data_IF_644759154455
#
_entry.id   IF_644759154455
#
_cell.length_a   1.000
_cell.length_b   1.000
_cell.length_c   1.000
_cell.angle_alpha   90.00
_cell.angle_beta   90.00
_cell.angle_gamma   90.00
#
_symmetry.space_group_name_H-M   'P 1'
#
loop_
_entity.id
_entity.type
_entity.pdbx_description
1 polymer ?
#
# COMPACT_ATOMS: atom_id res chain seq x y z
N UNK A 1 6.59 41.46 32.23
CA UNK A 1 7.51 40.80 30.94
C UNK A 1 7.15 39.65 30.86
N UNK A 2 6.54 38.75 31.94
CA UNK A 2 6.13 37.19 32.07
C UNK A 2 4.87 37.31 30.62
N UNK A 3 3.69 38.02 31.53
CA UNK A 3 2.72 37.63 30.40
C UNK A 3 2.42 37.76 29.15
N UNK A 4 2.86 38.68 28.59
CA UNK A 4 2.97 38.60 26.60
C UNK A 4 3.83 37.54 26.56
N UNK A 5 4.61 36.85 27.07
CA UNK A 5 5.75 35.57 26.60
C UNK A 5 4.57 34.61 26.84
N UNK A 6 3.91 34.24 27.91
CA UNK A 6 2.49 32.99 28.00
C UNK A 6 1.87 33.13 26.94
N UNK A 7 1.43 34.69 26.62
CA UNK A 7 0.02 34.66 25.34
C UNK A 7 0.85 34.28 24.12
N UNK A 8 2.21 34.68 23.93
CA UNK A 8 2.43 34.39 22.35
C UNK A 8 3.21 32.57 22.56
N UNK A 9 3.37 32.46 23.53
CA UNK A 9 3.41 30.47 23.36
C UNK A 9 2.37 29.66 23.21
N UNK A 10 0.99 30.88 24.16
CA UNK A 10 -0.34 30.21 23.81
C UNK A 10 -0.46 30.31 22.37
N UNK A 11 -0.46 31.08 21.77
CA UNK A 11 -1.12 31.65 20.46
C UNK A 11 0.00 30.65 19.27
N UNK A 12 1.36 30.47 19.58
CA UNK A 12 2.17 30.04 19.00
C UNK A 12 1.54 28.14 18.50
N UNK A 13 1.73 27.44 19.89
CA UNK A 13 0.73 26.36 20.13
C UNK A 13 -0.37 26.07 19.61
N UNK A 14 -1.23 26.98 19.89
CA UNK A 14 -2.62 27.28 19.51
C UNK A 14 -2.74 27.26 17.89
N UNK A 15 -1.65 27.89 17.06
CA UNK A 15 -1.35 27.60 15.65
C UNK A 15 -0.75 26.17 15.27
N UNK A 16 0.32 25.94 16.25
CA UNK A 16 0.72 25.08 15.49
C UNK A 16 -0.23 23.20 15.61
N UNK A 17 -1.02 23.45 16.61
CA UNK A 17 -2.34 22.39 16.97
C UNK A 17 -3.19 22.53 15.80
N UNK A 18 -3.67 23.80 15.51
CA UNK A 18 -4.49 24.55 14.23
C UNK A 18 -4.54 24.28 13.13
N UNK A 19 -3.09 24.21 12.77
CA UNK A 19 -2.03 24.09 11.42
C UNK A 19 -1.86 23.05 11.29
N UNK A 20 -1.89 21.93 12.16
CA UNK A 20 -1.69 20.53 11.94
C UNK A 20 -2.79 19.81 11.54
N UNK A 21 -3.35 19.56 10.35
CA UNK A 21 -4.40 18.84 9.95
C UNK A 21 -4.14 17.09 10.45
N UNK A 22 -5.30 16.73 10.96
CA UNK A 22 -5.22 15.55 11.74
C UNK A 22 -5.50 14.79 9.49
N UNK A 23 -4.11 14.03 9.42
CA UNK A 23 -4.59 13.02 8.12
C UNK A 23 -5.03 11.78 8.75
N UNK A 24 -6.70 11.43 8.35
CA UNK A 24 -7.19 10.28 8.32
C UNK A 24 -6.85 9.64 7.54
N UNK A 25 -6.27 8.29 8.05
CA UNK A 25 -5.94 7.34 7.15
C UNK A 25 -7.48 6.36 6.75
N UNK A 26 -7.33 6.59 5.60
CA UNK A 26 -8.68 5.38 4.98
C UNK A 26 -8.60 3.92 4.73
N UNK A 27 -8.92 3.19 5.24
CA UNK A 27 -9.18 1.99 5.72
C UNK A 27 -9.66 1.26 4.17
N UNK A 28 -9.09 0.97 2.97
CA UNK A 28 -9.99 -0.32 2.01
C UNK A 28 -10.25 -1.66 2.43
N UNK A 29 -9.57 -2.15 3.08
CA UNK A 29 -9.44 -3.54 3.41
C UNK A 29 -8.98 -4.07 4.61
N UNK A 30 -10.44 -4.05 5.84
CA UNK A 30 -9.57 -3.87 7.26
C UNK A 30 -9.36 -5.55 7.55
N UNK A 31 -10.19 -6.34 7.15
CA UNK A 31 -10.54 -7.52 7.78
C UNK A 31 -9.39 -8.94 6.45
N UNK A 32 -9.14 -9.91 6.96
CA UNK A 32 -8.33 -10.62 5.95
C UNK A 32 -8.99 -11.37 4.54
N UNK A 33 -9.08 -10.57 3.55
CA UNK A 33 -9.69 -10.83 1.75
C UNK A 33 -9.02 -12.07 1.34
N UNK A 34 -9.56 -13.27 0.71
CA UNK A 34 -8.95 -13.95 -0.24
C UNK A 34 -8.73 -13.34 -1.02
N UNK A 35 -7.22 -13.11 -2.14
CA UNK A 35 -6.89 -12.80 -3.30
C UNK A 35 -8.29 -13.22 -4.56
N UNK A 36 -8.60 -14.10 -4.39
CA UNK A 36 -9.70 -14.50 -5.61
C UNK A 36 -11.46 -13.75 -5.67
N UNK A 37 -11.00 -13.38 -4.44
CA UNK A 37 -12.58 -12.24 -4.40
C UNK A 37 -12.51 -11.42 -5.04
N UNK A 38 -13.13 -10.85 -5.53
CA UNK A 38 -13.09 -9.27 -6.35
C UNK A 38 -14.34 -8.88 -6.01
N UNK A 39 -13.24 -7.20 -5.18
CA UNK A 39 -13.81 -6.49 -4.68
C UNK A 39 -13.86 -5.02 -4.65
N UNK A 40 -15.08 -4.70 -4.96
CA UNK A 40 -14.91 -2.97 -5.44
C UNK A 40 -15.20 -2.27 -3.73
N UNK A 41 -13.54 -1.43 -3.92
CA UNK A 41 -14.28 -0.02 -2.60
C UNK A 41 -14.78 0.87 -3.36
N UNK A 42 -15.83 0.91 -3.02
CA UNK A 42 -16.58 1.84 -3.72
C UNK A 42 -17.05 3.53 -2.78
N UNK A 43 -16.34 3.48 -1.76
CA UNK A 43 -16.28 5.24 -0.88
C UNK A 43 -15.22 6.06 -1.86
N UNK A 44 -15.36 7.61 -1.91
CA UNK A 44 -14.71 8.30 -2.36
C UNK A 44 -13.62 8.36 -1.70
N UNK A 45 -12.11 8.21 -2.32
CA UNK A 45 -11.35 8.16 -1.63
C UNK A 45 -10.93 9.89 -1.31
N UNK A 46 -10.19 11.03 -0.14
CA UNK A 46 -10.25 11.75 -0.36
C UNK A 46 -8.84 11.93 -1.46
N UNK A 47 -9.00 13.44 -2.20
CA UNK A 47 -8.04 13.72 -2.86
C UNK A 47 -6.63 14.01 -2.35
N UNK A 48 -5.15 13.93 -2.64
CA UNK A 48 -4.16 14.38 -1.96
C UNK A 48 -4.21 15.62 -0.89
N UNK A 49 -3.91 15.79 -0.33
CA UNK A 49 -3.39 16.89 0.66
C UNK A 49 -1.99 17.47 0.01
N UNK A 50 -2.13 18.09 -1.03
CA UNK A 50 -0.95 19.27 -1.92
C UNK A 50 -0.54 19.65 -0.77
N UNK A 51 0.80 19.38 -0.26
CA UNK A 51 1.85 19.58 0.17
C UNK A 51 2.86 21.10 -0.69
N UNK A 52 3.47 21.71 -0.38
CA UNK A 52 4.00 22.55 -1.35
C UNK A 52 4.77 21.52 -2.25
N UNK A 53 5.17 20.57 -2.43
CA UNK A 53 5.96 19.82 -3.87
C UNK A 53 5.07 19.59 -4.30
N UNK A 54 3.51 19.30 -4.50
CA UNK A 54 2.29 19.11 -5.15
C UNK A 54 1.60 18.21 -4.80
N UNK A 55 1.39 16.96 -6.01
CA UNK A 55 0.64 15.54 -5.69
C UNK A 55 1.49 14.61 -4.79
N UNK A 56 1.09 14.32 -3.29
CA UNK A 56 1.40 13.23 -2.79
C UNK A 56 0.26 12.37 -2.03
N UNK A 57 0.17 11.32 -2.29
CA UNK A 57 -0.49 9.93 -1.64
C UNK A 57 0.18 8.48 -1.33
N UNK A 58 -0.13 8.12 -0.58
CA UNK A 58 0.30 6.32 -0.07
C UNK A 58 -0.21 5.65 -0.53
N UNK A 59 0.22 4.34 -0.67
CA UNK A 59 -0.77 2.87 -0.29
C UNK A 59 0.31 1.84 0.96
N UNK A 60 -0.38 1.38 2.08
CA UNK A 60 0.37 0.36 2.07
C UNK A 60 -0.63 -0.41 2.62
N UNK A 61 0.20 -2.00 2.77
CA UNK A 61 -0.86 -3.12 2.73
C UNK A 61 -0.08 -4.44 3.31
N UNK A 62 -0.52 -5.18 4.31
CA UNK A 62 -0.05 -6.99 4.16
C UNK A 62 -0.89 -7.59 2.94
N UNK A 63 0.34 -8.53 2.06
CA UNK A 63 0.37 -9.06 1.20
C UNK A 63 0.65 -10.40 1.49
N UNK A 64 -0.07 -11.50 1.57
CA UNK A 64 0.67 -12.64 1.47
C UNK A 64 0.20 -13.37 0.11
N UNK A 65 1.41 -13.97 -0.99
CA UNK A 65 1.09 -14.72 -2.14
C UNK A 65 1.41 -16.59 -1.36
N UNK A 66 0.45 -16.96 -2.16
CA UNK A 66 0.46 -18.68 -2.09
C UNK A 66 0.99 -19.42 -2.74
N UNK A 67 0.75 -19.02 -4.13
CA UNK A 67 0.98 -19.97 -5.08
C UNK A 67 1.34 -18.64 -6.48
N UNK A 68 2.28 -18.51 -7.26
CA UNK A 68 2.92 -18.04 -8.39
C UNK A 68 2.60 -19.17 -9.46
N UNK A 69 2.24 -19.95 -9.94
CA UNK A 69 1.72 -21.11 -10.74
C UNK A 69 0.18 -20.22 -11.30
N UNK A 70 -0.34 -20.18 -10.20
CA UNK A 70 -2.34 -19.54 -10.14
C UNK A 70 -2.33 -18.54 -11.47
N UNK A 71 -3.05 -19.30 -12.43
CA UNK A 71 -3.07 -18.30 -13.83
C UNK A 71 -1.78 -18.36 -14.75
N UNK A 72 -0.96 -19.12 -14.46
CA UNK A 72 0.41 -18.92 -15.16
C UNK A 72 0.07 -18.68 -16.88
N UNK A 73 1.23 -17.27 -17.09
CA UNK A 73 0.56 -16.44 -18.21
C UNK A 73 0.19 -15.23 -18.39
N UNK A 74 -1.06 -15.13 -17.32
CA UNK A 74 -1.36 -14.05 -17.12
C UNK A 74 -1.24 -13.08 -15.93
N UNK A 75 -1.11 -11.23 -16.13
CA UNK A 75 -0.92 -10.45 -15.14
C UNK A 75 -1.42 -10.62 -14.06
N UNK A 76 -1.77 -10.70 -12.92
CA UNK A 76 -2.58 -11.10 -11.51
C UNK A 76 -2.63 -10.19 -11.16
N UNK A 77 -3.96 -8.90 -10.98
CA UNK A 77 -3.87 -7.80 -10.22
C UNK A 77 -4.64 -7.99 -8.85
N UNK A 78 -3.34 -7.50 -7.75
CA UNK A 78 -3.89 -7.50 -6.32
C UNK A 78 -4.90 -6.29 -5.85
N UNK A 79 -4.22 -5.38 -6.40
CA UNK A 79 -5.20 -4.10 -6.18
C UNK A 79 -5.28 -2.98 -7.68
N UNK A 80 -6.07 -2.36 -7.97
CA UNK A 80 -5.86 -1.20 -8.66
C UNK A 80 -6.57 0.02 -8.21
N UNK A 81 -6.09 0.91 -8.52
CA UNK A 81 -6.94 2.34 -8.46
C UNK A 81 -7.09 2.75 -9.57
N UNK A 82 -8.42 2.38 -10.06
CA UNK A 82 -8.53 2.81 -11.53
C UNK A 82 -9.41 1.82 -12.13
N UNK A 83 -8.89 0.87 -13.52
CA UNK A 83 -10.10 0.39 -14.00
C UNK A 83 -9.58 -0.92 -13.99
N UNK A 84 -10.03 -2.31 -14.46
CA UNK A 84 -9.99 -3.76 -13.99
C UNK A 84 -8.70 -4.19 -15.31
N UNK A 85 -8.93 -3.67 -16.30
CA UNK A 85 -7.92 -3.76 -17.21
C UNK A 85 -6.55 -3.20 -17.72
N UNK A 86 -6.14 -2.59 -16.27
CA UNK A 86 -4.91 -1.81 -15.96
C UNK A 86 -4.81 -0.51 -17.12
N UNK A 87 -5.83 -0.16 -17.99
CA UNK A 87 -5.59 0.92 -18.62
C UNK A 87 -5.85 2.24 -18.34
N UNK A 88 -6.37 2.17 -16.66
CA UNK A 88 -5.84 3.33 -15.78
C UNK A 88 -5.55 2.54 -14.41
N UNK A 89 -4.54 3.05 -14.07
CA UNK A 89 -4.10 3.11 -13.18
C UNK A 89 -2.72 3.54 -12.18
N UNK A 90 -3.85 4.50 -10.80
CA UNK A 90 -2.57 4.95 -10.59
C UNK A 90 -2.69 5.06 -8.67
N UNK A 91 -1.67 4.48 -8.02
CA UNK A 91 -1.31 3.05 -8.85
C UNK A 91 -1.88 1.59 -9.26
N UNK A 92 -1.22 0.91 -9.34
CA UNK A 92 -1.80 -0.47 -9.38
C UNK A 92 -0.59 -1.87 -8.83
N UNK A 93 -1.03 -2.58 -8.22
CA UNK A 93 0.31 -3.74 -7.53
C UNK A 93 -0.08 -4.97 -8.29
N UNK A 94 0.69 -5.32 -9.76
CA UNK A 94 0.15 -6.85 -9.85
C UNK A 94 1.04 -8.02 -10.07
N UNK A 95 0.87 -9.06 -9.84
CA UNK A 95 1.73 -10.07 -9.68
C UNK A 95 2.60 -10.53 -11.24
N UNK A 96 3.44 -10.69 -12.05
CA UNK A 96 4.11 -10.46 -13.04
C UNK A 96 3.79 -11.86 -13.40
N UNK A 97 3.17 -12.05 -14.76
CA UNK A 97 2.80 -13.44 -15.51
C UNK A 97 3.37 -14.69 -15.50
N UNK A 98 4.73 -14.61 -15.22
CA UNK A 98 5.29 -15.89 -15.44
C UNK A 98 7.02 -15.81 -14.19
N UNK A 99 6.95 -14.43 -14.02
CA UNK A 99 8.03 -14.74 -12.55
C UNK A 99 7.21 -14.39 -11.21
N UNK A 100 8.07 -14.42 -9.82
CA UNK A 100 7.83 -13.87 -8.84
C UNK A 100 8.05 -12.23 -8.88
N UNK A 101 7.67 -11.47 -9.59
CA UNK A 101 7.58 -10.49 -9.40
C UNK A 101 6.66 -9.54 -9.00
N UNK A 102 6.55 -8.66 -8.51
CA UNK A 102 5.34 -7.29 -8.26
C UNK A 102 5.84 -6.65 -8.77
N UNK A 103 4.76 -5.94 -9.64
CA UNK A 103 4.81 -4.83 -10.86
C UNK A 103 3.89 -4.15 -9.77
N UNK A 104 4.52 -2.78 -9.66
CA UNK A 104 3.51 -1.10 -9.78
C UNK A 104 4.09 -1.11 -10.59
N UNK A 105 2.44 -0.99 -10.77
CA UNK A 105 2.03 0.08 -12.38
C UNK A 105 1.45 1.71 -12.02
N UNK A 106 2.22 2.70 -12.44
CA UNK A 106 1.84 4.20 -12.29
C UNK A 106 1.37 4.62 -13.50
N UNK A 107 0.44 5.03 -13.87
CA UNK A 107 0.38 5.81 -15.37
C UNK A 107 -0.01 7.46 -14.97
N UNK A 108 1.38 8.24 -15.72
CA UNK A 108 1.50 9.46 -15.86
C UNK A 108 0.91 10.14 -17.08
N UNK A 109 1.02 11.96 -16.90
CA UNK A 109 0.19 12.15 -18.17
C UNK A 109 0.78 11.91 -19.15
N UNK A 110 2.31 11.21 -19.74
CA UNK A 110 3.65 10.64 -20.73
C UNK A 110 2.69 9.32 -21.24
N UNK A 111 3.28 8.50 -20.11
CA UNK A 111 3.08 7.01 -20.39
C UNK A 111 2.67 6.31 -19.03
N UNK A 112 1.89 5.09 -19.32
CA UNK A 112 2.20 4.16 -17.65
C UNK A 112 3.92 3.70 -17.49
N UNK A 113 4.03 3.91 -16.24
CA UNK A 113 5.48 3.54 -16.00
C UNK A 113 5.40 2.02 -15.11
N UNK A 114 6.12 1.19 -15.23
CA UNK A 114 6.16 0.04 -14.42
C UNK A 114 7.67 -0.42 -13.88
N UNK A 115 7.17 -0.43 -12.29
CA UNK A 115 7.96 -0.32 -11.18
C UNK A 115 8.53 -1.86 -10.76
N UNK A 116 9.19 -2.88 -11.30
CA UNK A 116 9.45 -4.45 -11.22
C UNK A 116 9.81 -4.50 -9.61
N UNK A 117 9.36 -5.18 -8.38
CA UNK A 117 9.77 -6.00 -7.00
C UNK A 117 10.00 -7.05 -7.36
N UNK A 118 11.31 -7.61 -7.58
CA UNK A 118 11.73 -9.00 -7.84
C UNK A 118 12.28 -10.00 -6.66
N UNK A 119 11.82 -11.08 -7.17
CA UNK A 119 12.10 -11.69 -5.93
C UNK A 119 11.17 -12.19 -4.67
N UNK A 120 9.96 -11.82 -4.84
CA UNK A 120 8.92 -11.97 -3.53
C UNK A 120 8.76 -12.99 -3.19
N UNK A 121 8.94 -13.22 -1.63
CA UNK A 121 8.60 -14.77 -1.17
C UNK A 121 6.82 -15.40 -1.40
N UNK A 122 6.97 -16.95 -1.70
CA UNK A 122 5.81 -17.17 -1.55
C UNK A 122 5.40 -17.98 -0.37
N UNK A 123 4.45 -18.11 0.03
CA UNK A 123 3.69 -18.10 1.95
C UNK A 123 4.45 -17.77 2.51
N UNK A 124 4.65 -16.26 2.54
CA UNK A 124 5.23 -15.15 3.51
C UNK A 124 3.98 -13.58 3.60
N UNK A 125 3.86 -13.54 4.66
CA UNK A 125 3.38 -12.53 5.13
C UNK A 125 4.58 -10.87 4.65
N UNK A 126 4.01 -10.48 4.03
CA UNK A 126 4.84 -9.32 3.29
C UNK A 126 3.95 -7.81 3.42
N UNK A 127 4.58 -6.51 3.94
CA UNK A 127 4.44 -5.30 4.11
C UNK A 127 4.27 -4.85 3.23
N UNK A 128 3.83 -3.99 2.32
CA UNK A 128 4.51 -3.43 0.99
C UNK A 128 3.82 -2.54 1.15
N UNK A 129 4.40 -0.87 1.31
CA UNK A 129 4.38 0.56 0.91
C UNK A 129 4.62 0.99 -0.76
N UNK A 130 3.78 1.82 -0.99
CA UNK A 130 3.90 2.55 -2.61
C UNK A 130 3.62 3.87 -1.85
N UNK A 131 4.78 4.91 -1.91
CA UNK A 131 4.39 6.22 -2.22
C UNK A 131 4.83 6.86 -3.47
N UNK A 132 3.87 7.53 -3.38
CA UNK A 132 3.59 8.52 -4.90
C UNK A 132 4.08 9.84 -4.53
N UNK A 133 4.49 10.55 -5.01
CA UNK A 133 5.09 12.24 -5.11
C UNK A 133 4.89 12.68 -6.54
N UNK A 134 5.19 13.90 -6.57
CA UNK A 134 5.08 14.26 -7.93
C UNK A 134 6.15 14.41 -8.43
N UNK A 135 7.12 13.70 -8.83
CA UNK A 135 8.26 13.64 -9.11
C UNK A 135 8.53 12.20 -9.11
N UNK A 136 8.72 11.26 -8.28
CA UNK A 136 8.68 10.16 -7.74
C UNK A 136 7.85 8.95 -7.17
N UNK A 137 8.49 7.53 -7.54
CA UNK A 137 7.60 6.53 -6.87
C UNK A 137 8.14 5.65 -5.78
N UNK A 138 8.43 5.48 -4.35
CA UNK A 138 8.94 4.50 -3.64
C UNK A 138 8.30 3.41 -3.51
N UNK A 139 8.64 2.62 -3.47
CA UNK A 139 8.15 1.57 -3.37
C UNK A 139 8.92 0.52 -2.40
N UNK A 140 8.45 0.70 -1.00
CA UNK A 140 8.44 -0.13 0.18
C UNK A 140 8.45 -1.78 0.64
N UNK A 141 9.26 -2.63 1.09
CA UNK A 141 8.67 -3.90 1.24
C UNK A 141 9.63 -3.92 2.69
N UNK A 142 8.51 -4.74 3.37
CA UNK A 142 8.90 -4.85 4.84
C UNK A 142 9.57 -3.57 5.55
N UNK A 143 8.92 -2.48 5.01
CA UNK A 143 9.20 -1.07 5.75
C UNK A 143 10.85 -0.31 5.74
N UNK A 144 11.25 -1.26 4.47
CA UNK A 144 12.39 -0.81 3.68
C UNK A 144 12.37 -0.30 2.56
N UNK A 145 12.96 0.72 1.87
CA UNK A 145 12.97 1.18 0.63
C UNK A 145 13.61 -0.44 -0.42
N UNK A 146 13.04 -0.71 -1.57
CA UNK A 146 13.21 -0.82 -2.34
C UNK A 146 13.58 -0.81 -3.54
N UNK A 147 12.54 0.43 -4.05
CA UNK A 147 12.87 0.67 -5.44
C UNK A 147 12.52 2.52 -4.94
N UNK A 148 13.33 3.56 -5.64
CA UNK A 148 12.99 4.71 -5.96
C UNK A 148 13.13 4.69 -7.40
N UNK A 149 12.36 5.45 -7.91
CA UNK A 149 11.89 5.13 -9.30
C UNK A 149 11.42 6.92 -9.83
N UNK A 150 11.96 7.62 -10.31
CA UNK A 150 11.64 8.99 -11.01
C UNK A 150 10.74 8.87 -12.21
N UNK A 151 10.14 9.61 -11.54
CA UNK A 151 8.79 9.66 -12.93
C UNK A 151 9.48 10.50 -13.61
N UNK A 152 8.81 10.19 -15.56
CA UNK A 152 9.46 10.81 -16.54
C UNK A 152 8.39 12.52 -16.72
N UNK A 153 6.94 11.97 -16.09
CA UNK A 153 6.12 12.90 -16.16
C UNK A 153 5.46 12.86 -15.02
N UNK A 154 4.05 13.56 -14.63
CA UNK A 154 3.41 13.89 -13.48
C UNK A 154 2.85 12.76 -13.32
N UNK A 155 2.71 12.13 -12.22
CA UNK A 155 1.70 11.19 -11.84
C UNK A 155 0.27 11.51 -11.92
N UNK A 156 -0.40 10.52 -13.00
CA UNK A 156 -2.01 11.09 -13.42
C UNK A 156 -3.04 9.98 -12.04
N UNK A 157 -3.62 11.50 -11.36
CA UNK A 157 -4.48 10.74 -10.51
C UNK A 157 -5.52 10.34 -11.29
N UNK A 158 -6.53 9.32 -10.92
CA UNK A 158 -7.69 8.98 -11.61
C UNK A 158 -8.81 8.98 -10.34
N UNK A 159 -10.04 9.33 -11.12
CA UNK A 159 -11.19 9.60 -10.15
C UNK A 159 -11.90 7.78 -10.03
N UNK A 160 -11.44 7.32 -10.30
CA UNK A 160 -12.17 5.54 -10.31
C UNK A 160 -11.85 4.80 -8.71
N UNK A 161 -12.41 3.79 -8.98
CA UNK A 161 -12.58 3.06 -7.64
C UNK A 161 -11.57 2.58 -7.30
N UNK A 162 -11.32 1.93 -5.86
CA UNK A 162 -10.00 1.29 -6.08
C UNK A 162 -10.65 -0.57 -6.07
N UNK A 163 -10.27 -0.68 -7.03
CA UNK A 163 -10.95 -2.44 -6.78
C UNK A 163 -9.47 -3.56 -6.73
N UNK A 164 -10.04 -4.60 -5.49
CA UNK A 164 -9.49 -5.41 -5.35
C UNK A 164 -9.55 -6.39 -5.99
N UNK A 165 -8.44 -7.67 -6.08
CA UNK A 165 -8.56 -8.56 -6.92
C UNK A 165 -9.15 -8.93 -8.59
N UNK A 166 -9.46 -7.90 -8.99
CA UNK A 166 -10.37 -7.52 -10.01
C UNK A 166 -9.99 -8.84 -11.15
N UNK A 167 -11.01 -9.23 -11.59
CA UNK A 167 -11.34 -10.51 -13.07
C UNK A 167 -10.66 -11.92 -11.91
N UNK A 168 -10.36 -12.25 -10.96
CA UNK A 168 -10.18 -13.62 -10.33
C UNK A 168 -8.73 -13.60 -9.55
N UNK A 169 -8.21 -12.23 -9.83
CA UNK A 169 -6.87 -11.95 -8.85
C UNK A 169 -6.00 -12.68 -8.78
N UNK A 170 -5.06 -12.82 -7.47
CA UNK A 170 -4.41 -14.07 -7.40
C UNK A 170 -4.34 -15.00 -6.49
N UNK A 171 -3.95 -15.86 -5.98
CA UNK A 171 -3.79 -16.93 -4.94
C UNK A 171 -3.12 -16.72 -3.99
N UNK A 172 -3.81 -16.13 -2.98
CA UNK A 172 -3.02 -15.17 -1.69
C UNK A 172 -4.25 -14.88 -0.71
N UNK A 173 -3.47 -13.49 -0.33
CA UNK A 173 -4.40 -12.72 0.95
C UNK A 173 -4.19 -10.93 1.07
N UNK A 174 -4.80 -10.74 1.03
CA UNK A 174 -4.55 -9.19 1.77
C UNK A 174 -4.90 -8.92 2.62
N UNK A 175 -4.66 -7.66 3.39
CA UNK A 175 -4.90 -7.42 4.55
C UNK A 175 -4.36 -5.95 4.93
N UNK A 176 -5.72 -5.31 5.58
CA UNK A 176 -4.92 -4.11 5.78
C UNK A 176 -4.42 -2.62 5.08
N UNK A 177 -5.24 -3.08 4.07
CA UNK A 177 -4.88 -2.18 2.75
C UNK A 177 -5.43 -0.90 3.30
N UNK A 178 -4.58 0.33 3.32
CA UNK A 178 -4.78 1.87 3.51
C UNK A 178 -4.23 2.54 2.70
N UNK A 179 -5.10 3.51 2.85
CA UNK A 179 -4.58 4.17 1.83
C UNK A 179 -4.48 5.67 2.41
N UNK A 180 -3.50 6.77 2.18
CA UNK A 180 -2.83 7.79 2.89
C UNK A 180 -2.99 9.43 1.77
N UNK A 181 -3.48 10.27 2.15
CA UNK A 181 -3.68 11.23 0.80
C UNK A 181 -2.22 12.35 1.08
N UNK A 182 -1.25 11.49 1.95
CA UNK A 182 0.15 12.37 2.04
C UNK A 182 1.21 10.60 1.78
N UNK A 183 2.17 11.82 1.57
CA UNK A 183 3.59 10.48 1.59
C UNK A 183 3.75 10.35 3.12
N UNK A 184 3.69 9.17 3.32
CA UNK A 184 4.47 8.71 4.26
C UNK A 184 6.14 8.56 4.88
N UNK A 185 6.37 8.68 5.68
CA UNK A 185 7.91 8.91 6.01
C UNK A 185 8.40 7.72 6.29
N UNK A 186 9.85 7.43 5.85
CA UNK A 186 10.09 6.00 6.02
C UNK A 186 10.10 5.28 7.45
N UNK A 187 10.35 5.99 8.41
CA UNK A 187 9.68 6.44 10.17
C UNK A 187 8.12 5.71 9.83
N UNK A 188 7.20 6.15 9.41
CA UNK A 188 6.04 5.82 9.55
C UNK A 188 6.01 4.49 8.55
N UNK A 189 6.00 4.19 7.86
CA UNK A 189 6.24 3.14 7.02
C UNK A 189 6.77 1.57 7.41
N UNK A 190 7.87 1.60 8.69
CA UNK A 190 8.57 1.02 9.19
C UNK A 190 7.92 0.58 10.49
N UNK A 191 6.90 1.59 11.24
CA UNK A 191 6.32 1.46 12.33
C UNK A 191 4.83 0.23 11.94
N UNK A 192 4.45 0.90 10.78
CA UNK A 192 3.42 -0.28 9.79
C UNK A 192 3.87 -1.17 10.03
N UNK A 193 5.10 -1.89 9.33
CA UNK A 193 5.43 -2.87 8.63
C UNK A 193 5.84 -3.30 10.04
N UNK A 194 6.29 -2.80 11.38
CA UNK A 194 5.92 -3.63 12.23
C UNK A 194 5.20 -4.54 13.32
N UNK A 195 3.68 -3.94 12.72
CA UNK A 195 2.55 -4.51 13.39
C UNK A 195 2.46 -5.76 12.56
N UNK A 196 2.36 -6.66 13.78
CA UNK A 196 1.90 -7.93 12.93
C UNK A 196 1.07 -7.95 11.76
N UNK A 197 0.92 -8.63 10.82
CA UNK A 197 -0.43 -8.51 9.57
C UNK A 197 -1.65 -9.11 10.86
N UNK A 198 -2.54 -8.66 10.46
CA UNK A 198 -3.93 -9.26 11.38
C UNK A 198 -3.69 -10.45 10.69
N UNK A 199 -3.43 -11.71 11.79
CA UNK A 199 -3.85 -13.14 11.10
C UNK A 199 -5.16 -13.26 12.21
N UNK A 200 -6.22 -13.10 11.48
CA UNK A 200 -7.46 -13.94 11.55
C UNK A 200 -6.63 -15.78 12.02
N UNK A 201 -7.21 -16.68 12.53
CA UNK A 201 -7.06 -17.36 13.27
C UNK A 201 -5.90 -18.82 11.94
N UNK A 202 -5.03 -18.53 11.52
CA UNK A 202 -4.32 -19.23 10.68
C UNK A 202 -3.41 -20.31 11.54
N UNK A 203 -4.27 -21.42 11.63
CA UNK A 203 -4.11 -22.38 12.13
C UNK A 203 -2.42 -22.81 10.92
N UNK A 204 -1.23 -22.24 11.44
CA UNK A 204 0.17 -22.90 11.08
C UNK A 204 -0.11 -24.07 11.82
N UNK A 205 0.06 -25.20 10.67
CA UNK A 205 0.09 -26.86 10.78
C UNK A 205 1.18 -26.24 10.82
N UNK A 206 1.46 -26.64 12.15
CA UNK A 206 3.30 -26.93 12.38
C UNK A 206 3.47 -28.54 11.79
N UNK A 207 4.49 -28.77 11.42
CA UNK A 207 5.16 -30.03 11.07
C UNK A 207 4.69 -30.99 12.82
N UNK A 208 5.20 -32.31 12.66
CA UNK A 208 4.40 -32.79 14.32
C UNK A 208 6.08 -32.76 15.16
N UNK A 209 7.15 -32.26 14.32
CA UNK A 209 8.58 -31.98 15.18
C UNK A 209 8.58 -30.76 16.02
N UNK A 210 7.43 -29.50 15.42
CA UNK A 210 7.76 -28.70 16.36
C UNK A 210 6.70 -28.31 17.13
N UNK A 211 6.01 -29.26 17.64
CA UNK A 211 4.65 -29.34 18.21
C UNK A 211 5.27 -29.34 19.52
N UNK A 212 5.28 -28.44 20.73
CA UNK A 212 5.39 -28.94 22.12
C UNK A 212 4.63 -29.63 23.25
N UNK A 213 3.55 -29.82 22.43
CA UNK A 213 2.65 -30.54 23.71
C UNK A 213 3.33 -31.77 23.99
N UNK A 214 4.32 -32.43 23.87
CA UNK A 214 5.33 -33.76 24.22
C UNK A 214 6.02 -33.29 25.36
N UNK A 215 5.83 -32.02 25.93
CA UNK A 215 6.93 -31.62 26.69
C UNK A 215 5.97 -31.08 28.29
N UNK A 216 4.59 -31.27 27.91
CA UNK A 216 3.91 -30.99 29.15
C UNK A 216 3.52 -32.39 29.34
#
# INVERSE_FOLDING_TARGET
MIVPIVITVAILLACYFFLRTPTSDYVIVDGIKDGKDDKQYLKPLPVSVNRPDGIEFSYTGWLRIDDFAYRFGEPRVIFVKGSADLSTACPALVIDSNTNTLLVKVDTFGAQETIPVIGVPANKWLHVGINVNQEAVDVYINGTVYAHHILTQLPKQNAGSVLNSPGGGFAGRIVRLEYHPQVLSASDIQSRAREAPPTGEENQVFPEYFDKSWFN
#
